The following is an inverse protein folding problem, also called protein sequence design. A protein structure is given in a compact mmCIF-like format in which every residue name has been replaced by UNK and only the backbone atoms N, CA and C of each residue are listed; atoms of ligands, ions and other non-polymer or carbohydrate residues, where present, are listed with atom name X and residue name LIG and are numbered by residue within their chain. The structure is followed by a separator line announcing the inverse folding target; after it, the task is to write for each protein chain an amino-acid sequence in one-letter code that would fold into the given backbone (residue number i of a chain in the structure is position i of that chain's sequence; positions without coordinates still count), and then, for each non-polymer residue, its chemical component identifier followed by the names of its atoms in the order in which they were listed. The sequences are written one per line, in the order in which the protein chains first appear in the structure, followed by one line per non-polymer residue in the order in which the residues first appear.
data_IF_453363570023
#
_entry.id   IF_453363570023
#
_cell.length_a   1.000
_cell.length_b   1.000
_cell.length_c   1.000
_cell.angle_alpha   90.00
_cell.angle_beta   90.00
_cell.angle_gamma   90.00
#
_symmetry.space_group_name_H-M   'P 1'
#
loop_
_entity.id
_entity.type
_entity.pdbx_description
1 polymer ?
#
# COMPACT_ATOMS: atom_id res chain seq x y z
N UNK A 1 -20.47 22.41 2.79
CA UNK A 1 -21.43 21.19 2.56
C UNK A 1 -22.61 21.01 4.01
N UNK A 2 -23.55 20.41 3.60
CA UNK A 2 -24.81 20.32 5.07
C UNK A 2 -24.79 19.26 5.65
N UNK A 3 -24.79 19.45 6.89
CA UNK A 3 -24.60 18.23 7.69
C UNK A 3 -25.61 17.62 7.40
N UNK A 4 -26.62 17.57 6.51
CA UNK A 4 -27.04 16.18 5.94
C UNK A 4 -26.68 15.19 4.59
N UNK A 5 -25.91 15.95 4.67
CA UNK A 5 -24.79 15.77 3.28
C UNK A 5 -23.30 14.69 4.17
N UNK A 6 -23.16 15.36 4.95
CA UNK A 6 -22.38 15.12 5.86
C UNK A 6 -23.02 13.62 6.36
N UNK A 7 -23.75 13.20 6.82
CA UNK A 7 -24.53 12.15 7.37
C UNK A 7 -24.75 11.24 6.67
N UNK A 8 -25.08 11.15 5.24
CA UNK A 8 -25.23 10.45 3.85
C UNK A 8 -23.67 9.71 3.93
N UNK A 9 -23.02 10.77 3.69
CA UNK A 9 -21.30 10.39 3.52
C UNK A 9 -20.81 9.37 4.37
N UNK A 10 -20.94 9.41 5.64
CA UNK A 10 -20.87 8.62 6.94
C UNK A 10 -21.65 7.40 6.75
N UNK A 11 -22.49 7.25 6.26
CA UNK A 11 -23.68 6.26 6.07
C UNK A 11 -22.85 5.42 4.96
N UNK A 12 -22.25 6.05 3.81
CA UNK A 12 -21.61 5.08 2.90
C UNK A 12 -20.48 4.81 3.17
N UNK A 13 -19.63 5.19 3.84
CA UNK A 13 -18.11 4.73 4.52
C UNK A 13 -18.66 3.38 5.24
N UNK A 14 -19.88 3.81 6.46
CA UNK A 14 -19.96 3.04 7.23
C UNK A 14 -20.30 1.28 6.21
N UNK A 15 -21.13 1.66 5.10
CA UNK A 15 -21.45 0.70 4.14
C UNK A 15 -20.54 0.23 3.40
N UNK A 16 -19.61 0.74 2.89
CA UNK A 16 -18.01 0.45 2.35
C UNK A 16 -17.57 -0.48 3.37
N UNK A 17 -16.95 -0.06 4.62
CA UNK A 17 -16.31 -0.71 5.54
C UNK A 17 -17.26 -2.32 6.07
N UNK A 18 -18.28 -2.02 6.00
CA UNK A 18 -18.64 -3.47 6.16
C UNK A 18 -18.24 -4.45 4.95
N UNK A 19 -19.07 -3.79 3.62
CA UNK A 19 -18.79 -4.57 2.70
C UNK A 19 -16.94 -5.03 2.47
N UNK A 20 -15.72 -4.75 2.88
CA UNK A 20 -14.73 -5.01 3.04
C UNK A 20 -14.62 -6.01 4.08
N UNK A 21 -14.87 -5.94 5.40
CA UNK A 21 -14.75 -6.94 6.39
C UNK A 21 -15.62 -8.21 6.02
N UNK A 22 -17.44 -8.08 5.05
CA UNK A 22 -17.32 -9.16 4.32
C UNK A 22 -16.74 -9.78 3.97
N UNK A 23 -15.97 -9.00 2.84
CA UNK A 23 -15.08 -9.33 1.63
C UNK A 23 -13.94 -10.42 2.75
N UNK A 24 -13.53 -9.56 3.45
CA UNK A 24 -12.25 -10.45 4.09
C UNK A 24 -12.98 -11.72 4.42
N UNK A 25 -13.67 -11.57 5.64
CA UNK A 25 -14.18 -12.96 6.01
C UNK A 25 -14.28 -14.00 5.12
N UNK A 26 -15.33 -13.64 3.43
CA UNK A 26 -15.04 -14.53 2.66
C UNK A 26 -13.98 -15.23 2.51
N UNK A 27 -13.10 -14.37 2.55
CA UNK A 27 -11.32 -15.74 2.17
C UNK A 27 -11.18 -16.78 2.56
N UNK A 28 -11.81 -17.05 4.27
CA UNK A 28 -12.42 -18.43 4.31
C UNK A 28 -12.18 -19.22 3.97
N UNK A 29 -12.93 -19.03 2.85
CA UNK A 29 -13.65 -20.18 1.91
C UNK A 29 -12.20 -20.21 0.91
N UNK A 30 -11.21 -19.78 0.48
CA UNK A 30 -10.10 -19.80 -0.50
C UNK A 30 -8.98 -20.23 0.33
N UNK A 31 -8.69 -20.10 1.77
CA UNK A 31 -7.78 -20.47 2.30
C UNK A 31 -7.29 -21.88 2.74
N UNK A 32 -6.54 -22.40 2.91
CA UNK A 32 -6.62 -24.01 3.06
C UNK A 32 -6.78 -24.54 4.38
N UNK A 33 -6.57 -22.76 5.60
CA UNK A 33 -6.57 -23.24 7.34
C UNK A 33 -8.12 -23.22 7.23
N UNK A 34 -9.01 -22.71 5.95
CA UNK A 34 -10.41 -22.29 6.49
C UNK A 34 -10.66 -21.19 7.42
N UNK A 35 -9.80 -20.31 7.67
CA UNK A 35 -9.99 -19.28 8.17
C UNK A 35 -9.68 -18.00 7.22
N UNK A 36 -10.42 -16.94 7.36
CA UNK A 36 -9.93 -15.57 6.55
C UNK A 36 -8.32 -15.24 6.81
N UNK A 37 -7.91 -14.77 5.45
CA UNK A 37 -6.45 -13.91 5.51
C UNK A 37 -5.86 -13.25 6.63
N UNK A 38 -4.70 -13.39 6.78
CA UNK A 38 -4.52 -12.85 7.90
C UNK A 38 -3.78 -11.05 7.85
N UNK A 39 -3.50 -11.25 6.91
CA UNK A 39 -3.01 -9.64 6.20
C UNK A 39 -2.77 -9.75 4.71
N UNK A 40 -2.75 -8.42 4.25
CA UNK A 40 -2.72 -7.98 3.04
C UNK A 40 -1.00 -7.50 2.37
N UNK A 41 -0.72 -7.73 1.77
CA UNK A 41 1.01 -7.28 1.68
C UNK A 41 0.87 -6.85 0.53
N UNK A 42 0.94 -5.46 0.35
CA UNK A 42 1.39 -4.46 -0.94
C UNK A 42 2.04 -3.50 -0.99
N UNK A 43 2.33 -2.74 -2.25
CA UNK A 43 3.78 -1.67 -2.06
C UNK A 43 2.85 -0.54 -1.04
N UNK A 44 3.82 0.05 -0.70
CA UNK A 44 2.98 1.37 0.24
C UNK A 44 3.11 2.68 -0.37
N UNK A 45 3.81 2.79 -1.25
CA UNK A 45 3.89 4.01 -2.60
C UNK A 45 4.78 3.88 -4.23
N UNK A 46 4.15 4.36 -5.45
CA UNK A 46 4.75 3.86 -6.46
C UNK A 46 6.17 4.22 -6.48
N UNK A 47 6.38 5.14 -5.75
CA UNK A 47 7.90 5.80 -5.80
C UNK A 47 8.64 4.77 -5.36
N UNK A 48 10.06 4.44 -5.05
CA UNK A 48 10.94 4.33 -4.08
C UNK A 48 11.41 5.65 -3.19
N UNK A 49 12.41 5.87 -2.44
CA UNK A 49 12.67 6.66 -1.76
C UNK A 49 12.51 7.97 -2.61
N UNK A 50 11.42 9.42 -2.42
CA UNK A 50 11.23 10.11 -3.90
C UNK A 50 11.83 11.32 -3.51
N UNK A 51 13.07 11.30 -5.05
CA UNK A 51 14.09 13.01 -5.26
C UNK A 51 12.77 13.88 -4.22
N UNK A 52 13.36 14.67 -3.82
CA UNK A 52 13.14 16.48 -3.57
C UNK A 52 12.17 16.45 -4.11
N UNK A 53 10.56 17.09 -4.40
CA UNK A 53 10.00 17.85 -5.25
C UNK A 53 9.35 17.24 -6.30
N UNK A 54 9.46 16.04 -6.38
CA UNK A 54 9.03 14.81 -7.15
C UNK A 54 7.93 13.93 -6.41
N UNK A 55 7.46 14.21 -5.61
CA UNK A 55 6.30 13.85 -4.84
C UNK A 55 4.76 14.19 -5.45
N UNK A 56 4.11 13.45 -6.47
CA UNK A 56 3.10 13.48 -7.14
C UNK A 56 2.07 13.15 -6.23
N UNK A 57 0.99 13.83 -6.28
CA UNK A 57 -0.30 13.46 -5.54
C UNK A 57 -1.10 11.99 -5.07
N UNK A 58 0.10 10.75 -5.55
CA UNK A 58 -0.83 9.92 -5.29
C UNK A 58 -0.65 9.11 -4.37
N UNK A 59 -1.76 9.17 -3.47
CA UNK A 59 -1.58 8.43 -2.33
C UNK A 59 -2.87 6.98 -2.13
N UNK A 60 -2.80 6.51 -3.60
CA UNK A 60 -4.12 5.10 -3.80
C UNK A 60 -3.72 4.23 -3.17
N UNK A 61 -2.02 3.98 -2.45
CA UNK A 61 -1.89 2.95 -1.97
C UNK A 61 -2.11 3.00 -0.39
N UNK A 62 -2.31 3.75 0.17
CA UNK A 62 -2.80 3.82 1.02
C UNK A 62 -4.28 4.73 2.03
N UNK A 63 -4.61 6.08 0.95
CA UNK A 63 -6.20 5.95 1.62
C UNK A 63 -7.13 5.02 1.67
N UNK A 64 -7.43 3.94 0.79
CA UNK A 64 -8.30 3.50 0.87
C UNK A 64 -8.09 2.90 2.78
N UNK A 65 -7.44 2.38 3.02
CA UNK A 65 -7.15 2.00 4.19
C UNK A 65 -7.09 3.16 5.35
N UNK A 66 -7.14 3.89 5.49
CA UNK A 66 -7.43 5.33 6.35
C UNK A 66 -8.92 5.36 5.94
N UNK A 67 -9.92 5.47 5.12
CA UNK A 67 -10.93 5.12 4.92
C UNK A 67 -11.63 4.10 5.93
N UNK A 68 -11.38 2.90 5.52
CA UNK A 68 -11.68 1.33 6.21
C UNK A 68 -11.43 1.75 7.81
N UNK A 69 -10.11 2.62 8.27
CA UNK A 69 -9.62 2.90 9.55
C UNK A 69 -9.22 1.40 9.87
N UNK A 70 -8.50 0.35 9.14
CA UNK A 70 -7.89 -0.71 9.31
C UNK A 70 -6.04 0.02 9.93
N UNK A 71 -5.80 -1.48 10.62
CA UNK A 71 -4.25 -1.23 11.15
C UNK A 71 -3.21 -1.21 10.06
N UNK A 72 -2.21 -0.48 9.41
CA UNK A 72 -1.30 -0.35 8.26
C UNK A 72 -0.01 -0.11 9.25
N UNK A 73 1.21 -1.09 8.79
CA UNK A 73 2.52 -1.32 8.63
C UNK A 73 3.37 -0.90 7.90
N UNK A 74 4.24 -0.10 7.22
CA UNK A 74 5.35 -0.08 6.43
C UNK A 74 6.90 -0.70 6.87
N UNK A 75 7.67 -1.46 5.87
CA UNK A 75 8.18 -1.93 6.16
C UNK A 75 9.30 -1.68 4.84
N UNK A 76 10.81 -1.21 4.96
CA UNK A 76 11.88 -1.43 3.90
C UNK A 76 12.05 -3.00 3.21
N UNK A 77 12.05 -3.25 1.73
CA UNK A 77 12.20 -4.32 1.30
C UNK A 77 13.59 -4.50 0.58
N UNK A 78 13.96 -3.36 -0.30
CA UNK A 78 15.20 -3.21 -0.56
C UNK A 78 15.41 -1.37 -1.32
N UNK A 79 16.46 -1.28 -2.08
CA UNK A 79 16.96 -0.21 -2.52
C UNK A 79 17.21 -0.12 -3.43
N UNK A 80 16.90 0.81 -4.29
CA UNK A 80 16.79 1.03 -6.07
C UNK A 80 18.94 1.03 -6.04
N UNK A 81 18.88 0.24 -7.08
CA UNK A 81 20.25 -0.38 -7.64
C UNK A 81 19.95 0.00 -9.62
N UNK A 82 20.47 1.29 -9.55
CA UNK A 82 20.25 1.85 -10.36
C UNK A 82 20.79 1.11 -11.68
N UNK A 83 22.39 0.35 -11.88
CA UNK A 83 22.86 -0.76 -12.77
C UNK A 83 21.46 -1.58 -12.98
N UNK A 84 20.49 -2.04 -12.23
CA UNK A 84 19.69 -3.07 -12.58
C UNK A 84 18.30 -2.45 -12.56
N UNK A 85 17.87 -1.38 -11.95
CA UNK A 85 16.32 -0.61 -11.93
C UNK A 85 16.22 0.18 -12.71
N UNK A 86 16.47 -0.06 -14.40
CA UNK A 86 16.62 0.69 -15.46
C UNK A 86 14.84 1.19 -15.89
N UNK A 87 14.64 2.70 -16.13
CA UNK A 87 13.00 2.50 -17.03
C UNK A 87 13.01 2.33 -18.16
N UNK A 88 12.01 1.22 -17.88
CA UNK A 88 11.64 0.55 -18.62
C UNK A 88 10.82 1.54 -19.92
N UNK A 89 10.87 0.81 -21.40
CA UNK A 89 10.10 1.83 -22.15
C UNK A 89 8.56 1.20 -21.99
N UNK A 90 7.65 1.77 -21.54
CA UNK A 90 6.71 1.74 -21.41
C UNK A 90 5.38 2.85 -22.64
N UNK A 91 4.81 2.22 -23.37
CA UNK A 91 3.28 3.45 -24.05
C UNK A 91 1.78 3.43 -23.54
N UNK A 92 2.20 2.15 -22.68
CA UNK A 92 0.56 2.21 -22.04
C UNK A 92 0.26 2.40 -20.57
N UNK A 93 -0.38 3.52 -20.37
CA UNK A 93 -1.16 3.92 -18.91
C UNK A 93 -2.24 3.93 -18.97
N UNK A 94 -2.97 3.69 -17.27
CA UNK A 94 -4.22 3.41 -16.55
C UNK A 94 -4.56 4.95 -16.76
N UNK A 95 -3.96 6.14 -16.68
CA UNK A 95 -4.21 7.63 -16.55
C UNK A 95 -3.04 8.19 -16.35
N UNK A 96 -3.28 9.54 -16.55
CA UNK A 96 -2.58 10.77 -16.40
C UNK A 96 -1.67 10.74 -15.36
N UNK A 97 -2.11 10.67 -14.12
CA UNK A 97 -1.16 9.93 -12.85
C UNK A 97 -0.19 9.26 -13.33
N UNK A 98 -0.79 7.66 -13.11
CA UNK A 98 0.16 6.80 -13.48
C UNK A 98 1.51 7.53 -14.77
N UNK A 99 1.00 7.77 -15.94
CA UNK A 99 2.32 8.42 -16.23
C UNK A 99 3.37 9.20 -16.00
N UNK A 100 2.71 10.45 -15.18
CA UNK A 100 3.17 11.60 -14.72
C UNK A 100 4.53 10.80 -13.91
N UNK A 101 4.28 9.49 -12.62
CA UNK A 101 4.36 8.90 -11.88
C UNK A 101 5.97 8.00 -12.81
N UNK A 102 5.44 7.34 -14.32
CA UNK A 102 6.72 6.64 -14.83
C UNK A 102 7.57 7.47 -15.16
N UNK A 103 7.12 8.73 -15.84
CA UNK A 103 7.93 9.83 -16.63
C UNK A 103 9.08 10.19 -15.71
N UNK A 104 8.34 10.83 -14.05
CA UNK A 104 9.21 11.49 -13.44
C UNK A 104 10.28 10.16 -12.37
N UNK A 105 10.55 8.89 -12.82
CA UNK A 105 10.85 7.75 -12.44
C UNK A 105 12.81 8.08 -13.07
N UNK A 106 13.53 8.43 -12.19
CA UNK A 106 14.71 8.53 -13.07
C UNK A 106 15.85 7.38 -12.05
N UNK A 107 16.58 6.42 -12.83
CA UNK A 107 17.93 5.15 -11.79
C UNK A 107 18.53 6.17 -10.93
N UNK A 108 18.98 7.57 -11.57
CA UNK A 108 20.24 7.60 -11.25
C UNK A 108 19.77 8.66 -9.61
N UNK A 109 18.90 9.79 -10.02
CA UNK A 109 18.65 9.98 -8.52
C UNK A 109 17.83 9.24 -7.62
N UNK A 110 16.83 8.40 -8.38
CA UNK A 110 16.40 6.80 -7.38
C UNK A 110 17.47 6.01 -6.30
N UNK A 111 18.50 6.04 -7.14
CA UNK A 111 19.61 5.30 -6.25
C UNK A 111 19.84 5.00 -5.00
N UNK A 112 19.89 4.25 -4.31
CA UNK A 112 19.93 3.88 -3.03
C UNK A 112 19.06 4.20 -2.35
N UNK A 113 17.92 4.54 -2.69
CA UNK A 113 16.27 5.00 -2.20
C UNK A 113 15.73 3.85 -1.84
N UNK A 114 15.09 3.68 -0.79
CA UNK A 114 14.10 2.83 0.02
C UNK A 114 13.39 2.52 -0.72
N UNK A 115 12.87 1.20 -1.35
CA UNK A 115 11.46 0.67 -1.56
C UNK A 115 10.84 0.02 -0.24
N UNK A 116 9.47 0.51 -0.61
CA UNK A 116 8.75 0.00 0.59
C UNK A 116 7.57 -1.06 0.88
N UNK A 117 7.06 -1.72 1.42
CA UNK A 117 5.76 -2.76 1.41
C UNK A 117 4.94 -1.90 2.58
N UNK A 118 3.65 -2.42 2.31
CA UNK A 118 3.20 -2.47 3.98
C UNK A 118 2.05 -3.76 4.24
N UNK A 119 1.87 -3.56 5.30
CA UNK A 119 1.03 -5.00 5.79
C UNK A 119 -0.08 -4.31 6.13
N UNK A 120 -1.60 -4.51 5.95
CA UNK A 120 -2.49 -4.20 6.41
C UNK A 120 -3.33 -5.12 6.93
N UNK A 121 -3.37 -4.87 8.26
CA UNK A 121 -4.77 -5.64 9.48
C UNK A 121 -5.80 -5.49 9.39
N UNK A 122 -6.95 -6.00 9.74
CA UNK A 122 -8.36 -5.73 10.07
C UNK A 122 -7.90 -4.34 11.17
N UNK A 123 -9.19 -3.68 11.37
CA UNK A 123 -9.60 -2.99 12.58
C UNK A 123 -9.33 -3.36 13.61
N UNK A 124 -8.05 -2.92 14.45
CA UNK A 124 -7.85 -3.02 15.87
C UNK A 124 -6.89 -4.13 15.56
N UNK A 125 -6.33 -4.94 14.97
CA UNK A 125 -5.48 -5.61 14.53
C UNK A 125 -3.76 -5.17 14.76
N UNK A 126 -3.59 -3.81 15.26
CA UNK A 126 -2.22 -3.07 15.48
C UNK A 126 -1.13 -4.27 15.58
N UNK A 127 -1.25 -4.93 17.23
CA UNK A 127 -0.08 -6.06 17.76
C UNK A 127 0.16 -7.53 16.25
N UNK A 128 -1.27 -7.53 15.99
CA UNK A 128 -1.01 -8.27 15.15
C UNK A 128 0.15 -7.94 13.61
N UNK A 129 0.03 -6.78 13.49
CA UNK A 129 0.49 -6.34 11.94
C UNK A 129 2.10 -5.98 12.93
N UNK A 130 2.05 -5.29 13.73
CA UNK A 130 3.27 -5.28 14.05
C UNK A 130 4.46 -6.67 14.05
N UNK A 131 3.21 -7.97 14.76
CA UNK A 131 4.15 -8.92 14.81
C UNK A 131 4.54 -9.76 13.74
N UNK A 132 3.66 -9.39 12.45
CA UNK A 132 3.76 -9.86 11.14
C UNK A 132 4.89 -9.35 10.44
N UNK A 133 4.99 -7.69 10.49
CA UNK A 133 6.37 -6.71 10.60
C UNK A 133 8.09 -7.56 11.13
N UNK A 134 7.37 -8.30 11.99
CA UNK A 134 8.76 -8.73 12.71
C UNK A 134 9.39 -10.22 11.94
N UNK A 135 7.97 -10.65 11.78
CA UNK A 135 8.50 -11.97 11.18
C UNK A 135 9.09 -11.82 9.45
N UNK A 136 8.11 -11.05 8.80
CA UNK A 136 8.54 -10.74 7.47
C UNK A 136 10.21 -10.08 7.26
N UNK A 137 10.43 -8.73 8.14
CA UNK A 137 12.14 -8.41 8.36
C UNK A 137 12.51 -9.55 8.98
N UNK A 138 12.31 -10.53 9.41
CA UNK A 138 13.45 -12.24 9.74
C UNK A 138 13.67 -12.96 8.48
N UNK A 139 12.67 -12.30 7.72
CA UNK A 139 13.13 -13.46 6.62
C UNK A 139 13.73 -12.80 5.28
N UNK A 140 14.34 -11.54 5.53
CA UNK A 140 14.97 -10.56 4.33
C UNK A 140 16.02 -10.03 5.67
N UNK A 141 17.15 -9.61 5.08
CA UNK A 141 18.16 -9.08 4.91
C UNK A 141 17.95 -7.38 4.45
N UNK A 142 17.66 -6.43 4.75
CA UNK A 142 17.59 -5.27 4.13
C UNK A 142 18.64 -4.57 3.42
N UNK A 143 18.80 -5.12 2.38
CA UNK A 143 19.71 -4.64 1.13
C UNK A 143 20.71 -3.47 1.83
N UNK A 144 21.92 -3.54 2.34
CA UNK A 144 22.44 -2.29 2.81
C UNK A 144 22.46 -0.89 1.71
#
# INVERSE_FOLDING_TARGET
MKVGELWHLHSERTALAKKYLDRWNATASKTSTGKPIDAIIMPATPFPGNPNGKFHDYVGYTSPFNLLDYSAGTFPVTRVDKNIDQKEDRSLFYCETDKNIWDDYDPEESHGGYVGLQLIGRKFEEEKVISMMRLVTSVYEPSA
#
